data_IF_169855422997
#
_entry.id   IF_169855422997
#
_cell.length_a   1.000
_cell.length_b   1.000
_cell.length_c   1.000
_cell.angle_alpha   90.00
_cell.angle_beta   90.00
_cell.angle_gamma   90.00
#
_symmetry.space_group_name_H-M   'P 1'
#
loop_
_entity.id
_entity.type
_entity.pdbx_description
1 polymer ?
#
# COMPACT_ATOMS: atom_id res chain seq x y z
N UNK A 1 1.55 4.14 -16.22
CA UNK A 1 2.24 5.25 -15.63
C UNK A 1 2.27 6.56 -16.11
N UNK A 2 1.72 6.67 -17.64
CA UNK A 2 1.42 7.75 -18.12
C UNK A 2 -0.37 8.20 -17.65
N UNK A 3 -0.80 7.61 -17.97
CA UNK A 3 -2.59 7.50 -17.15
C UNK A 3 -2.39 7.82 -15.67
N UNK A 4 -1.47 7.59 -14.65
CA UNK A 4 -1.17 7.98 -13.51
C UNK A 4 -0.93 9.45 -13.28
N UNK A 5 0.36 9.42 -13.94
CA UNK A 5 0.53 10.96 -14.17
C UNK A 5 -0.58 11.74 -14.24
N UNK A 6 -1.42 11.42 -15.14
CA UNK A 6 -2.08 12.56 -15.93
C UNK A 6 -3.56 12.54 -14.92
N UNK A 7 -3.93 11.35 -14.41
CA UNK A 7 -4.93 11.67 -13.05
C UNK A 7 -4.48 11.56 -11.66
N UNK A 8 -3.64 11.14 -11.25
CA UNK A 8 -2.81 11.21 -9.46
C UNK A 8 -1.46 11.17 -9.47
N UNK A 9 -0.65 12.26 -9.99
CA UNK A 9 0.38 12.03 -10.30
C UNK A 9 1.60 11.68 -8.99
N UNK A 10 0.31 11.87 -7.48
CA UNK A 10 0.81 11.97 -6.51
C UNK A 10 1.21 10.16 -6.16
N UNK A 11 0.48 8.87 -6.86
CA UNK A 11 0.42 7.71 -6.76
C UNK A 11 2.26 7.67 -7.42
N UNK A 12 2.77 8.33 -8.01
CA UNK A 12 4.03 8.08 -8.59
C UNK A 12 5.38 7.84 -7.62
N UNK A 13 5.34 8.16 -6.35
CA UNK A 13 5.87 8.48 -5.27
C UNK A 13 6.72 7.02 -4.75
N UNK A 14 5.38 5.95 -5.19
CA UNK A 14 6.02 4.93 -4.40
C UNK A 14 7.33 4.36 -5.63
N UNK A 15 7.24 4.10 -7.01
CA UNK A 15 8.44 4.40 -7.96
C UNK A 15 8.89 5.39 -7.68
N UNK A 16 9.32 6.24 -7.34
CA UNK A 16 10.56 7.37 -7.32
C UNK A 16 10.81 7.40 -6.10
N UNK A 17 10.68 6.55 -5.06
CA UNK A 17 10.73 6.22 -3.30
C UNK A 17 11.64 4.82 -3.85
N UNK A 18 11.45 4.00 -4.62
CA UNK A 18 11.88 2.86 -5.06
C UNK A 18 13.84 3.26 -5.60
N UNK A 19 13.55 4.18 -6.70
CA UNK A 19 14.37 4.92 -7.27
C UNK A 19 15.26 5.34 -6.60
N UNK A 20 14.87 6.52 -5.72
CA UNK A 20 15.44 7.08 -4.60
C UNK A 20 16.03 5.77 -3.55
N UNK A 21 16.07 5.35 -2.95
CA UNK A 21 16.20 4.50 -2.13
C UNK A 21 17.40 3.33 -2.50
N UNK A 22 17.19 2.82 -4.27
CA UNK A 22 18.76 2.29 -4.81
C UNK A 22 19.86 3.68 -4.31
N UNK A 23 19.37 4.62 -5.36
CA UNK A 23 20.43 6.05 -5.64
C UNK A 23 20.73 6.60 -4.73
N UNK A 24 20.71 6.86 -3.80
CA UNK A 24 20.87 8.02 -2.60
C UNK A 24 21.16 7.18 -1.47
N UNK A 25 20.36 5.98 -1.48
CA UNK A 25 20.45 5.49 0.17
C UNK A 25 21.59 4.33 -0.14
N UNK A 26 21.69 3.85 -1.95
CA UNK A 26 22.23 2.15 -1.69
C UNK A 26 21.82 1.24 -1.57
N UNK A 27 20.50 1.31 -1.44
CA UNK A 27 19.13 -0.31 -1.51
C UNK A 27 19.43 -1.16 -2.40
N UNK A 28 19.89 -2.00 -2.23
CA UNK A 28 20.02 -3.41 -3.08
C UNK A 28 19.41 -4.40 -2.81
N UNK A 29 18.45 -4.81 -1.32
CA UNK A 29 17.63 -5.69 -1.33
C UNK A 29 16.69 -5.56 -1.61
N UNK A 30 16.07 -6.52 -2.85
CA UNK A 30 15.11 -6.52 -4.38
C UNK A 30 13.74 -6.63 -3.14
N UNK A 31 13.66 -7.50 -1.79
CA UNK A 31 12.75 -7.23 -1.04
C UNK A 31 12.25 -5.76 -0.84
N UNK A 32 12.97 -5.12 0.03
CA UNK A 32 12.81 -3.71 0.10
C UNK A 32 12.44 -3.02 -0.77
N UNK A 33 13.15 -3.22 -1.75
CA UNK A 33 12.83 -2.39 -2.74
C UNK A 33 11.30 -2.54 -3.53
N UNK A 34 10.89 -3.48 -3.72
CA UNK A 34 9.63 -4.39 -3.67
C UNK A 34 8.76 -3.97 -2.98
N UNK A 35 8.77 -3.66 -1.82
CA UNK A 35 7.99 -3.34 -0.51
C UNK A 35 7.97 -1.79 -0.72
N UNK A 36 8.84 -0.65 -0.97
CA UNK A 36 8.66 0.40 -1.36
C UNK A 36 7.99 0.52 -2.93
N UNK A 37 8.03 0.02 -3.68
CA UNK A 37 7.28 0.19 -4.71
C UNK A 37 5.86 -0.19 -4.66
N UNK A 38 5.48 -1.34 -4.07
CA UNK A 38 4.18 -1.62 -4.02
C UNK A 38 3.29 -0.46 -2.74
N UNK A 39 4.34 0.00 -1.80
CA UNK A 39 3.32 0.46 -0.78
C UNK A 39 2.36 1.52 -0.69
N UNK A 40 1.72 2.07 -2.13
CA UNK A 40 0.70 3.05 -1.96
C UNK A 40 -0.27 2.69 -2.67
N UNK A 41 -0.10 1.54 -3.77
CA UNK A 41 -1.03 0.98 -4.57
C UNK A 41 -1.73 -0.63 -4.04
N UNK A 42 -0.59 -1.07 -3.48
CA UNK A 42 -0.68 -2.97 -3.67
C UNK A 42 -0.03 -3.57 -4.83
N UNK A 43 -0.07 -4.65 -5.28
CA UNK A 43 0.04 -5.60 -6.50
C UNK A 43 -0.92 -6.59 -6.07
N UNK A 44 -0.99 -7.70 -7.25
CA UNK A 44 -1.64 -8.94 -7.61
C UNK A 44 -1.24 -9.76 -6.10
N UNK A 45 0.45 -10.16 -6.34
CA UNK A 45 1.27 -10.86 -5.66
C UNK A 45 2.07 -9.64 -4.74
N UNK A 46 1.86 -9.68 -3.28
CA UNK A 46 2.28 -9.14 -2.31
C UNK A 46 3.32 -10.20 -1.49
N UNK A 47 4.65 -9.94 -1.20
CA UNK A 47 4.93 -11.17 -0.13
C UNK A 47 4.68 -10.13 1.11
N UNK A 48 5.35 -11.13 2.33
CA UNK A 48 4.82 -10.72 3.52
C UNK A 48 5.85 -9.18 4.09
N UNK A 49 6.65 -8.86 3.64
CA UNK A 49 7.05 -7.08 3.43
C UNK A 49 6.61 -6.57 3.24
N UNK A 50 6.22 -6.70 1.84
CA UNK A 50 5.00 -5.52 1.12
C UNK A 50 3.82 -5.46 1.91
N UNK A 51 3.14 -6.31 2.03
CA UNK A 51 2.24 -6.71 3.48
C UNK A 51 2.50 -5.23 4.23
N UNK A 52 3.39 -6.04 5.04
CA UNK A 52 3.94 -5.44 5.80
C UNK A 52 3.87 -3.96 5.81
N UNK A 53 4.87 -3.48 4.74
CA UNK A 53 4.96 -1.82 4.94
C UNK A 53 3.43 -1.15 4.14
N UNK A 54 2.42 -1.75 3.45
CA UNK A 54 1.87 -1.00 3.04
C UNK A 54 0.64 -1.19 4.52
N UNK A 55 0.25 -1.96 5.06
CA UNK A 55 -0.27 -1.76 6.63
C UNK A 55 0.14 -0.74 7.39
N UNK A 56 1.93 -0.92 7.33
CA UNK A 56 2.59 0.44 8.58
C UNK A 56 2.50 1.49 8.00
N UNK A 57 2.41 1.73 7.16
CA UNK A 57 2.12 3.34 6.65
C UNK A 57 0.57 3.98 6.31
N UNK A 58 -0.35 2.96 6.65
CA UNK A 58 -1.52 3.38 7.03
C UNK A 58 -2.38 3.35 8.60
N UNK A 59 -0.96 2.64 9.43
CA UNK A 59 -0.97 2.78 10.82
C UNK A 59 0.07 2.87 11.53
N UNK A 60 0.80 3.51 11.30
CA UNK A 60 1.90 4.17 12.09
C UNK A 60 1.50 4.89 13.27
N UNK A 61 2.60 4.59 14.31
CA UNK A 61 2.52 5.27 15.59
C UNK A 61 1.58 6.48 15.92
N UNK A 62 2.14 7.53 15.11
CA UNK A 62 2.22 8.94 14.77
C UNK A 62 0.46 9.16 14.07
N UNK A 63 -0.50 7.73 13.82
CA UNK A 63 -1.59 7.98 13.14
C UNK A 63 -2.45 7.75 13.98
N UNK A 64 -3.78 8.66 14.80
CA UNK A 64 -4.30 8.61 15.50
C UNK A 64 -5.53 8.22 15.27
N UNK A 65 -6.37 8.58 14.01
CA UNK A 65 -7.47 8.75 13.56
C UNK A 65 -8.30 6.78 13.95
N UNK A 66 -9.68 6.87 13.92
CA UNK A 66 -9.70 5.81 14.11
C UNK A 66 -9.69 4.06 13.37
N UNK A 67 -9.65 4.66 11.94
CA UNK A 67 -9.14 3.14 11.13
C UNK A 67 -7.63 2.95 11.39
N UNK A 68 -6.73 3.95 11.50
CA UNK A 68 -5.26 3.44 11.86
C UNK A 68 -5.32 2.82 13.40
N UNK A 69 -6.21 3.14 14.32
CA UNK A 69 -5.89 2.36 15.46
C UNK A 69 -6.59 0.26 15.29
N UNK A 70 -7.80 0.93 14.11
CA UNK A 70 -8.36 -0.56 13.75
C UNK A 70 -7.28 -1.43 13.40
N UNK A 71 -6.87 -0.88 12.14
CA UNK A 71 -5.31 -1.75 11.50
C UNK A 71 -4.66 -2.14 11.99
N UNK A 72 -4.03 -1.67 13.32
CA UNK A 72 -2.75 -1.80 14.05
C UNK A 72 -3.11 -2.98 14.63
N UNK A 73 -4.57 -3.11 15.29
CA UNK A 73 -4.76 -4.35 16.08
C UNK A 73 -5.44 -5.52 14.97
N UNK A 74 -5.88 -5.15 13.97
CA UNK A 74 -5.72 -6.36 12.98
C UNK A 74 -4.09 -6.96 12.44
N UNK A 75 -3.56 -6.06 12.05
CA UNK A 75 -1.66 -6.93 11.82
C UNK A 75 -1.16 -6.98 13.08
N UNK A 76 -1.82 -6.93 14.30
CA UNK A 76 -1.12 -7.33 15.64
C UNK A 76 -1.78 -9.15 15.75
N UNK A 77 -2.63 -8.92 15.08
CA UNK A 77 -3.42 -10.81 15.54
C UNK A 77 -2.97 -11.23 13.88
N UNK A 78 -3.58 -10.91 12.65
CA UNK A 78 -2.41 -11.04 12.01
C UNK A 78 -2.36 -10.31 10.42
N UNK A 79 -1.36 -10.59 10.36
CA UNK A 79 -0.51 -9.54 9.42
C UNK A 79 -1.84 -9.28 7.94
N UNK A 80 -2.17 -10.54 7.58
CA UNK A 80 -2.50 -10.48 6.22
C UNK A 80 -4.25 -9.64 6.50
N UNK A 81 -4.55 -9.92 7.81
CA UNK A 81 -6.27 -9.27 8.18
C UNK A 81 -5.86 -8.01 8.10
N UNK A 82 -4.46 -7.39 8.79
CA UNK A 82 -4.18 -5.86 9.03
C UNK A 82 -3.82 -5.07 7.56
N UNK A 83 -3.45 -6.36 6.74
CA UNK A 83 -3.09 -6.00 5.29
C UNK A 83 -4.71 -5.43 4.12
N UNK A 84 -5.40 -6.90 5.03
CA UNK A 84 -6.92 -6.15 4.56
C UNK A 84 -7.62 -5.02 4.83
N UNK A 85 -7.91 -4.74 6.51
CA UNK A 85 -8.05 -4.24 6.76
C UNK A 85 -7.48 -2.45 5.86
N UNK A 86 -6.80 -2.47 5.81
CA UNK A 86 -5.70 -0.92 5.69
C UNK A 86 -5.64 -0.80 3.75
N UNK A 87 -6.21 -1.99 3.10
CA UNK A 87 -6.84 -1.70 1.46
C UNK A 87 -8.24 -1.25 1.53
N UNK A 88 -9.26 -1.85 3.02
CA UNK A 88 -10.18 -1.23 3.22
C UNK A 88 -10.87 0.23 2.82
N UNK A 89 -10.29 0.47 4.34
CA UNK A 89 -9.98 2.18 4.75
C UNK A 89 -9.65 2.46 3.36
N UNK A 90 -8.47 2.61 2.88
CA UNK A 90 -7.63 3.17 1.62
C UNK A 90 -8.86 3.71 0.45
N UNK A 91 -9.37 2.23 0.15
CA UNK A 91 -10.29 1.78 -1.19
C UNK A 91 -11.70 2.74 -0.48
N UNK A 92 -12.09 2.57 0.25
CA UNK A 92 -13.50 3.53 0.84
C UNK A 92 -13.28 5.18 0.89
N UNK A 93 -12.24 5.21 1.35
CA UNK A 93 -11.79 6.82 0.93
C UNK A 93 -11.76 7.28 -0.71
N UNK A 94 -11.17 6.85 -1.08
CA UNK A 94 -11.28 7.14 -2.65
C UNK A 94 -12.47 6.94 -3.07
N UNK A 95 -13.30 5.98 -2.62
CA UNK A 95 -15.18 6.10 -3.15
C UNK A 95 -15.57 6.77 -2.59
N UNK A 96 -15.26 7.62 -1.44
CA UNK A 96 -16.33 8.31 -0.82
C UNK A 96 -15.78 9.96 -1.12
N UNK A 97 -14.53 9.80 -1.83
CA UNK A 97 -14.01 11.24 -2.32
C UNK A 97 -14.63 11.24 -3.92
N UNK A 98 -14.57 10.09 -4.30
CA UNK A 98 -15.22 10.50 -5.85
C UNK A 98 -14.28 9.85 -6.59
N UNK A 99 -13.18 9.48 -5.89
CA UNK A 99 -11.79 10.07 -6.95
C UNK A 99 -11.62 8.96 -7.84
N UNK A 100 -10.80 9.09 -8.63
CA UNK A 100 -10.03 7.50 -9.66
C UNK A 100 -9.81 6.68 -8.96
N UNK A 101 -10.21 5.40 -8.79
CA UNK A 101 -10.17 4.39 -8.43
C UNK A 101 -8.69 3.89 -9.38
N UNK A 102 -7.33 3.32 -9.14
CA UNK A 102 -6.84 3.29 -10.01
C UNK A 102 -6.54 1.58 -9.78
N UNK A 103 -6.59 1.61 -11.47
CA UNK A 103 -6.64 -0.17 -11.60
C UNK A 103 -6.12 -1.45 -10.91
N UNK A 104 -5.12 -0.89 -10.44
CA UNK A 104 -3.52 -1.61 -9.71
C UNK A 104 -4.64 -1.74 -8.15
N UNK A 105 -4.79 -0.70 -7.91
CA UNK A 105 -5.79 -0.78 -6.23
C UNK A 105 -6.28 -1.96 -6.53
N UNK A 106 -7.51 -1.98 -7.26
CA UNK A 106 -8.61 -3.01 -7.81
C UNK A 106 -7.86 -4.34 -7.92
N UNK A 107 -6.90 -4.38 -9.01
CA UNK A 107 -6.68 -5.79 -8.98
C UNK A 107 -5.96 -6.16 -7.37
N UNK A 108 -5.21 -5.42 -6.81
CA UNK A 108 -4.76 -6.11 -5.31
C UNK A 108 -5.51 -6.45 -4.59
N UNK A 109 -7.06 -5.38 -4.56
CA UNK A 109 -8.11 -5.80 -3.78
C UNK A 109 -8.59 -7.32 -4.31
N UNK A 110 -8.84 -7.58 -5.16
CA UNK A 110 -9.36 -8.95 -5.91
C UNK A 110 -8.19 -10.45 -5.22
N UNK A 111 -7.10 -9.66 -5.84
CA UNK A 111 -5.97 -10.97 -5.32
C UNK A 111 -5.94 -11.13 -3.63
N UNK A 112 -6.08 -10.08 -2.76
CA UNK A 112 -5.74 -10.25 -1.61
C UNK A 112 -6.67 -11.27 -0.84
N UNK A 113 -8.17 -11.25 -1.67
CA UNK A 113 -9.13 -12.41 -0.85
C UNK A 113 -8.80 -13.66 -1.71
N UNK A 114 -8.38 -14.03 -2.66
CA UNK A 114 -8.02 -15.39 -3.41
C UNK A 114 -7.05 -15.71 -2.33
N UNK A 115 -5.97 -15.37 -2.13
CA UNK A 115 -5.22 -15.74 -1.45
C UNK A 115 -5.10 -16.66 0.10
N UNK A 116 -6.88 -17.51 0.12
CA UNK A 116 -7.53 -17.64 1.19
C UNK A 116 -7.07 -19.17 1.30
#
# INVERSE_FOLDING_TARGET
MEETAARAPLLLHAHASEERARRDYGVTDPAVLSAVRKHTLGDAVMSPLDRLLYAADACSADRTFPEAVRIRRASRQDLDAGYREAMRVKLDYVLREGAWLHPGAAAAWNAAWEDA
#
